data_IF_508850171334
#
_entry.id   IF_508850171334
#
_cell.length_a   1.000
_cell.length_b   1.000
_cell.length_c   1.000
_cell.angle_alpha   90.00
_cell.angle_beta   90.00
_cell.angle_gamma   90.00
#
_symmetry.space_group_name_H-M   'P 1'
#
loop_
_entity.id
_entity.type
_entity.pdbx_description
1 polymer ?
#
# COMPACT_ATOMS: atom_id res chain seq x y z
N UNK A 1 -30.80 84.40 40.76
CA UNK A 1 -29.05 84.01 40.87
C UNK A 1 -28.72 82.24 40.84
N UNK A 2 -28.84 81.55 39.29
CA UNK A 2 -28.60 80.13 39.77
C UNK A 2 -27.14 80.17 39.03
N UNK A 3 -26.54 79.58 39.26
CA UNK A 3 -24.98 79.36 38.76
C UNK A 3 -24.97 77.61 38.31
N UNK A 4 -24.85 77.40 37.08
CA UNK A 4 -25.08 76.19 36.47
C UNK A 4 -23.28 75.56 36.64
N UNK A 5 -23.12 74.55 37.11
CA UNK A 5 -22.10 73.75 37.04
C UNK A 5 -21.91 73.19 36.38
N UNK A 6 -20.67 73.17 35.48
CA UNK A 6 -20.51 72.18 34.51
C UNK A 6 -19.68 71.15 34.83
N UNK A 7 -19.74 70.15 34.67
CA UNK A 7 -18.66 68.79 35.07
C UNK A 7 -18.56 68.38 33.80
N UNK A 8 -17.20 68.33 33.21
CA UNK A 8 -16.75 68.01 32.58
C UNK A 8 -16.49 66.44 32.61
N UNK A 9 -16.87 65.20 32.24
CA UNK A 9 -16.26 63.84 32.63
C UNK A 9 -15.23 63.71 31.19
N UNK A 10 -14.16 63.41 31.50
CA UNK A 10 -13.14 62.82 30.64
C UNK A 10 -13.54 61.78 30.72
N UNK A 11 -13.80 61.03 29.45
CA UNK A 11 -13.73 59.30 28.79
C UNK A 11 -11.91 59.04 28.63
N UNK A 12 -11.28 57.97 29.71
CA UNK A 12 -10.29 57.76 29.38
C UNK A 12 -10.62 56.27 28.01
N UNK A 13 -10.29 56.45 27.10
CA UNK A 13 -10.30 55.07 26.27
C UNK A 13 -8.71 54.42 26.25
N UNK A 14 -9.21 53.36 27.10
CA UNK A 14 -8.21 52.26 27.16
C UNK A 14 -8.35 51.74 25.64
N UNK A 15 -7.70 51.86 24.89
CA UNK A 15 -7.04 51.13 23.81
C UNK A 15 -6.10 49.77 23.72
N UNK A 16 -6.84 48.98 24.56
CA UNK A 16 -6.39 47.44 24.39
C UNK A 16 -6.09 46.83 23.06
N UNK A 17 -4.49 46.82 22.59
CA UNK A 17 -3.50 45.91 21.23
C UNK A 17 -3.49 44.86 21.58
N UNK A 18 -4.54 44.32 21.14
CA UNK A 18 -4.57 42.63 21.16
C UNK A 18 -3.08 42.40 19.93
N UNK A 19 -2.12 41.89 20.55
CA UNK A 19 -0.92 41.42 19.76
C UNK A 19 -1.43 40.52 19.48
N UNK A 20 -1.71 39.88 18.04
CA UNK A 20 -2.01 38.38 17.54
C UNK A 20 -0.61 38.31 17.21
N UNK A 21 -0.06 37.21 17.82
CA UNK A 21 0.95 36.26 17.84
C UNK A 21 0.79 35.44 16.26
N UNK A 22 0.97 35.86 15.36
CA UNK A 22 1.58 34.88 14.27
C UNK A 22 2.17 33.73 14.38
N UNK A 23 1.20 32.74 14.63
CA UNK A 23 2.26 31.45 14.85
C UNK A 23 2.96 31.15 13.46
N UNK A 24 4.16 31.15 13.20
CA UNK A 24 5.51 31.30 12.60
C UNK A 24 5.00 29.60 12.04
N UNK A 25 4.31 28.98 10.75
CA UNK A 25 4.13 27.64 10.51
C UNK A 25 5.70 27.05 11.39
N UNK A 26 6.20 26.34 11.74
CA UNK A 26 7.07 24.90 12.29
C UNK A 26 7.78 25.07 11.03
N UNK A 27 9.05 25.53 10.69
CA UNK A 27 9.93 24.75 9.69
C UNK A 27 9.48 23.39 9.13
N UNK A 28 8.99 22.98 8.18
CA UNK A 28 8.72 21.41 7.90
C UNK A 28 9.87 20.92 7.66
N UNK A 29 10.57 20.01 8.18
CA UNK A 29 11.71 19.42 7.63
C UNK A 29 11.24 18.89 5.88
N UNK A 30 12.10 18.41 5.28
CA UNK A 30 12.01 18.38 3.76
C UNK A 30 10.65 17.18 3.80
N UNK A 31 9.73 17.63 2.95
CA UNK A 31 8.79 16.23 2.76
C UNK A 31 9.45 14.77 2.94
N UNK A 32 8.47 14.07 3.46
CA UNK A 32 8.94 12.47 3.71
C UNK A 32 9.40 12.03 2.27
N UNK A 33 10.08 11.23 2.24
CA UNK A 33 10.53 10.59 0.70
C UNK A 33 9.29 9.06 0.18
N UNK A 34 8.53 9.08 -0.52
CA UNK A 34 7.44 8.22 -1.19
C UNK A 34 8.17 6.94 -0.92
N UNK A 35 7.39 5.79 -0.65
CA UNK A 35 7.45 4.49 -0.23
C UNK A 35 8.08 3.95 -1.92
N UNK A 36 9.07 3.66 -1.96
CA UNK A 36 9.58 2.67 -3.23
C UNK A 36 9.40 0.78 -2.97
N UNK A 37 9.06 0.23 -4.66
CA UNK A 37 8.83 -0.96 -4.48
C UNK A 37 9.90 -1.51 -5.46
N UNK A 38 10.45 -2.62 -5.50
CA UNK A 38 11.75 -2.79 -6.81
C UNK A 38 11.94 -4.76 -6.78
N UNK A 39 12.51 -5.21 -7.60
CA UNK A 39 13.41 -6.20 -8.21
C UNK A 39 14.45 -6.18 -9.10
N UNK A 40 14.97 -6.77 -8.64
CA UNK A 40 16.41 -7.47 -9.47
C UNK A 40 15.42 -8.60 -10.45
N UNK A 41 14.58 -8.66 -10.74
CA UNK A 41 14.04 -10.33 -11.78
C UNK A 41 14.10 -9.93 -12.79
N UNK A 42 13.12 -8.24 -13.10
CA UNK A 42 12.91 -7.37 -14.51
C UNK A 42 12.57 -5.86 -13.92
N UNK A 43 12.71 -5.41 -14.88
CA UNK A 43 12.75 -3.82 -14.99
C UNK A 43 11.37 -3.48 -14.80
N UNK A 44 10.69 -2.71 -14.08
CA UNK A 44 9.69 -1.89 -14.01
C UNK A 44 8.98 -1.40 -15.25
N UNK A 45 7.63 -1.87 -15.60
CA UNK A 45 7.28 -2.07 -16.98
C UNK A 45 7.52 -2.77 -18.11
N UNK A 46 8.44 -3.71 -17.70
CA UNK A 46 9.14 -4.80 -18.91
C UNK A 46 8.55 -6.14 -18.70
N UNK A 47 8.90 -7.44 -19.26
CA UNK A 47 8.34 -8.40 -19.75
C UNK A 47 8.74 -9.20 -18.00
N UNK A 48 8.48 -9.99 -17.54
CA UNK A 48 8.70 -10.52 -16.48
C UNK A 48 9.21 -11.92 -17.23
N UNK A 49 10.22 -12.32 -16.69
CA UNK A 49 10.65 -13.80 -17.34
C UNK A 49 9.75 -14.63 -16.92
N UNK A 50 10.18 -15.70 -18.11
CA UNK A 50 9.09 -16.99 -18.11
C UNK A 50 9.13 -17.77 -16.44
N UNK A 51 10.63 -17.96 -16.22
CA UNK A 51 10.91 -18.37 -14.52
C UNK A 51 9.63 -18.36 -13.27
N UNK A 52 9.20 -16.90 -13.62
CA UNK A 52 8.18 -16.25 -12.62
C UNK A 52 7.18 -16.22 -13.01
N UNK A 53 6.98 -17.16 -13.92
CA UNK A 53 5.07 -17.20 -14.06
C UNK A 53 5.08 -18.82 -14.52
N UNK A 54 3.46 -18.57 -14.78
CA UNK A 54 2.90 -20.37 -14.54
C UNK A 54 3.87 -20.93 -16.31
N UNK A 55 4.33 -20.53 -16.92
CA UNK A 55 5.20 -20.87 -18.43
C UNK A 55 6.25 -21.55 -17.48
N UNK A 56 6.68 -21.34 -16.83
CA UNK A 56 8.33 -21.50 -16.12
C UNK A 56 7.94 -22.53 -14.62
N UNK A 57 9.00 -22.35 -14.01
CA UNK A 57 8.74 -22.90 -12.95
C UNK A 57 8.34 -22.20 -11.44
N UNK A 58 7.76 -21.18 -11.79
CA UNK A 58 6.49 -20.18 -10.69
C UNK A 58 7.18 -19.65 -9.55
N UNK A 59 8.06 -19.37 -9.44
CA UNK A 59 8.84 -19.06 -8.52
C UNK A 59 8.41 -17.47 -8.05
N UNK A 60 7.94 -17.25 -7.22
CA UNK A 60 7.92 -15.86 -6.51
C UNK A 60 9.39 -14.57 -6.95
N UNK A 61 9.77 -13.82 -7.76
CA UNK A 61 10.87 -12.54 -7.52
C UNK A 61 10.62 -12.23 -6.05
N UNK A 62 12.56 -12.20 -5.78
CA UNK A 62 12.19 -10.96 -4.69
C UNK A 62 12.05 -9.84 -5.00
N UNK A 63 11.23 -8.94 -3.66
CA UNK A 63 10.79 -8.53 -3.48
C UNK A 63 11.81 -7.28 -2.55
N UNK A 64 11.95 -5.90 -2.81
CA UNK A 64 12.34 -5.27 -1.96
C UNK A 64 11.79 -3.98 -1.84
N UNK A 65 11.77 -3.04 -0.29
CA UNK A 65 10.92 -1.89 -0.49
C UNK A 65 11.67 -1.11 0.39
N UNK A 66 11.72 0.15 0.18
CA UNK A 66 12.47 1.61 0.72
C UNK A 66 11.34 2.60 1.68
N UNK A 67 12.00 3.47 2.44
CA UNK A 67 11.18 4.97 2.49
C UNK A 67 9.53 4.35 3.40
N UNK A 68 9.93 3.60 3.99
CA UNK A 68 8.86 2.62 5.29
C UNK A 68 8.17 4.07 5.92
N UNK A 69 7.18 4.34 5.45
CA UNK A 69 6.64 5.34 6.76
C UNK A 69 6.99 4.72 8.61
N UNK A 70 7.22 6.18 9.12
CA UNK A 70 6.96 5.96 10.54
C UNK A 70 5.89 5.40 11.67
N UNK A 71 5.74 4.56 12.44
CA UNK A 71 4.86 3.85 12.72
C UNK A 71 3.85 2.47 12.02
N UNK A 72 5.05 2.41 10.83
CA UNK A 72 4.43 0.69 10.04
C UNK A 72 4.66 -0.38 11.34
N UNK A 73 3.53 -1.30 11.36
CA UNK A 73 3.61 -1.90 12.12
C UNK A 73 3.50 -3.06 11.45
N UNK A 74 2.88 -3.54 10.67
CA UNK A 74 2.77 -4.65 9.19
C UNK A 74 2.68 -3.66 7.77
N UNK A 75 2.72 -4.91 7.12
CA UNK A 75 2.73 -4.97 5.24
C UNK A 75 1.70 -5.42 5.06
N UNK A 76 0.87 -5.43 3.72
CA UNK A 76 0.60 -5.94 3.02
C UNK A 76 0.82 -5.94 1.38
N UNK A 77 1.19 -7.22 0.87
CA UNK A 77 1.89 -7.49 -0.56
C UNK A 77 0.29 -7.46 -1.47
N UNK A 78 0.01 -7.42 -2.34
CA UNK A 78 -0.95 -7.12 -3.15
C UNK A 78 -0.79 -7.36 -4.70
N UNK A 79 -0.25 -8.43 -5.30
CA UNK A 79 -0.07 -9.20 -7.04
C UNK A 79 -1.38 -9.38 -7.47
N UNK A 80 -1.37 -8.89 -8.78
CA UNK A 80 -2.97 -8.89 -9.41
C UNK A 80 -2.97 -8.51 -10.68
N UNK A 81 -3.47 -9.17 -11.61
CA UNK A 81 -4.02 -8.96 -13.31
C UNK A 81 -4.88 -8.24 -13.62
N UNK A 82 -4.28 -6.63 -13.77
CA UNK A 82 -5.83 -5.68 -14.07
C UNK A 82 -6.43 -5.58 -15.30
N UNK A 83 -6.08 -6.51 -15.84
CA UNK A 83 -6.76 -7.04 -17.57
C UNK A 83 -7.57 -7.81 -17.79
N UNK A 84 -8.04 -8.73 -16.46
CA UNK A 84 -8.68 -9.23 -16.01
C UNK A 84 -10.44 -8.93 -15.35
N UNK A 85 -11.43 -8.64 -16.03
CA UNK A 85 -12.98 -8.48 -15.77
C UNK A 85 -13.50 -9.54 -15.33
N UNK A 86 -12.98 -10.17 -13.92
CA UNK A 86 -13.69 -10.69 -13.33
C UNK A 86 -15.03 -10.93 -13.08
N UNK A 87 -16.05 -12.03 -13.07
CA UNK A 87 -17.03 -12.33 -12.97
C UNK A 87 -17.87 -11.37 -14.05
N UNK A 88 -17.42 -10.25 -14.92
CA UNK A 88 -18.34 -9.24 -15.29
C UNK A 88 -18.35 -8.02 -14.43
N UNK A 89 -17.12 -7.95 -13.01
CA UNK A 89 -17.24 -6.85 -12.45
C UNK A 89 -16.14 -6.04 -12.84
N UNK A 90 -15.77 -5.12 -11.91
CA UNK A 90 -14.52 -4.33 -12.06
C UNK A 90 -13.54 -5.13 -10.95
N UNK A 91 -13.62 -6.39 -10.62
CA UNK A 91 -12.50 -6.74 -9.87
C UNK A 91 -11.68 -7.63 -10.70
N UNK A 92 -10.37 -7.99 -10.30
CA UNK A 92 -9.67 -8.45 -11.26
C UNK A 92 -8.90 -9.74 -10.74
N UNK A 93 -8.38 -10.39 -11.36
CA UNK A 93 -7.57 -11.32 -11.01
C UNK A 93 -6.50 -11.46 -9.54
N UNK A 94 -6.93 -12.05 -8.65
CA UNK A 94 -5.99 -11.72 -7.15
C UNK A 94 -4.90 -13.28 -8.06
N UNK A 95 -3.66 -12.98 -8.42
CA UNK A 95 -1.98 -13.46 -8.13
C UNK A 95 -1.67 -13.62 -6.82
N UNK A 96 -1.42 -12.92 -5.40
CA UNK A 96 -0.79 -13.23 -4.31
C UNK A 96 -1.21 -11.88 -3.52
N UNK A 97 -1.57 -12.19 -2.40
CA UNK A 97 -2.04 -11.68 -1.35
C UNK A 97 -0.97 -12.22 0.02
N UNK A 98 0.01 -11.18 0.19
CA UNK A 98 0.47 -11.72 1.78
C UNK A 98 -0.07 -10.51 2.58
N UNK A 99 -0.36 -11.01 3.44
CA UNK A 99 -0.44 -9.78 5.13
C UNK A 99 -0.44 -9.92 6.27
N UNK A 100 0.34 -9.58 7.28
CA UNK A 100 0.67 -8.95 8.14
C UNK A 100 2.60 -9.52 8.05
N UNK A 101 2.72 -9.28 6.45
CA UNK A 101 4.35 -9.25 6.64
C UNK A 101 4.62 -8.14 8.07
N UNK A 102 5.68 -8.71 8.77
CA UNK A 102 6.32 -7.86 9.54
C UNK A 102 6.68 -6.05 9.51
N UNK A 103 6.19 -4.91 10.19
CA UNK A 103 6.98 -3.62 10.09
C UNK A 103 8.53 -3.44 9.94
N UNK A 104 9.14 -4.68 10.51
CA UNK A 104 10.69 -4.58 9.84
C UNK A 104 11.33 -4.73 8.78
N UNK A 105 10.17 -5.66 8.38
CA UNK A 105 10.65 -6.22 7.25
C UNK A 105 11.08 -5.26 5.99
N UNK A 106 12.17 -5.50 5.14
CA UNK A 106 12.20 -4.95 3.89
C UNK A 106 12.46 -5.43 2.60
N UNK A 107 11.84 -6.50 2.94
CA UNK A 107 11.63 -7.30 1.61
C UNK A 107 11.11 -8.49 1.56
N UNK A 108 10.53 -9.77 0.27
CA UNK A 108 10.46 -10.67 0.57
C UNK A 108 11.34 -11.17 -0.28
N UNK A 109 12.03 -12.49 -0.02
CA UNK A 109 13.22 -13.36 -0.11
C UNK A 109 12.76 -14.06 -2.01
N UNK A 110 13.31 -14.44 -3.12
CA UNK A 110 13.03 -15.40 -4.22
C UNK A 110 12.59 -16.40 -4.00
N UNK A 111 11.62 -17.03 -4.56
CA UNK A 111 10.55 -18.34 -3.90
C UNK A 111 10.37 -18.60 -2.62
N UNK A 112 9.35 -17.50 -2.08
CA UNK A 112 8.74 -17.62 -0.80
C UNK A 112 7.89 -19.02 -0.97
N UNK A 113 8.23 -19.91 0.11
CA UNK A 113 7.98 -21.01 0.48
C UNK A 113 6.04 -21.07 0.39
N UNK A 114 5.48 -22.27 -0.07
CA UNK A 114 3.98 -22.35 0.04
C UNK A 114 3.64 -23.17 1.51
N UNK A 115 2.55 -22.31 1.89
CA UNK A 115 1.90 -22.42 3.13
C UNK A 115 1.05 -21.06 3.59
N UNK A 116 0.10 -21.65 4.20
CA UNK A 116 -1.03 -20.45 4.50
C UNK A 116 -0.34 -19.67 5.69
N UNK A 117 0.19 -19.83 6.33
CA UNK A 117 1.76 -19.07 7.55
C UNK A 117 3.19 -19.20 7.04
N UNK A 118 3.67 -17.91 7.01
CA UNK A 118 5.45 -18.24 6.36
C UNK A 118 5.90 -18.13 7.73
N UNK A 119 7.12 -18.21 8.45
CA UNK A 119 7.97 -18.60 9.28
C UNK A 119 8.18 -17.10 9.78
N UNK A 120 8.12 -15.92 9.11
CA UNK A 120 7.85 -14.62 9.56
C UNK A 120 6.86 -14.22 10.48
N UNK A 121 5.97 -15.62 10.76
CA UNK A 121 4.56 -15.18 10.90
C UNK A 121 3.36 -14.06 9.61
N UNK A 122 3.68 -14.06 9.01
CA UNK A 122 2.76 -13.47 7.93
C UNK A 122 2.17 -14.67 7.47
N UNK A 123 0.78 -14.08 6.14
CA UNK A 123 -0.42 -15.02 5.80
C UNK A 123 -0.07 -14.73 4.45
N UNK A 124 -0.41 -15.88 3.65
CA UNK A 124 -0.52 -15.88 1.81
C UNK A 124 -1.52 -16.40 1.53
N UNK A 125 -2.52 -16.05 0.02
CA UNK A 125 -2.87 -17.02 -0.65
C UNK A 125 -3.24 -15.89 -1.89
N UNK A 126 -3.20 -17.39 -2.75
CA UNK A 126 -3.36 -16.99 -4.52
C UNK A 126 -5.09 -17.50 -4.75
N UNK A 127 -5.36 -17.46 -6.40
CA UNK A 127 -6.03 -18.25 -6.73
C UNK A 127 -6.00 -19.73 -6.76
N UNK A 128 -4.94 -20.31 -6.17
CA UNK A 128 -3.89 -21.60 -6.60
C UNK A 128 -3.52 -22.13 -5.05
N UNK A 129 -4.32 -21.52 -3.68
CA UNK A 129 -3.53 -21.62 -2.17
C UNK A 129 -2.89 -20.99 -2.22
N UNK A 130 -2.47 -21.65 -0.60
CA UNK A 130 -1.41 -20.29 0.01
C UNK A 130 -0.01 -20.36 -0.99
N UNK A 131 0.20 -19.54 -1.71
CA UNK A 131 1.15 -20.01 -2.69
C UNK A 131 1.42 -18.59 -3.67
N UNK A 132 2.53 -17.97 -3.88
CA UNK A 132 2.64 -17.45 -5.15
C UNK A 132 1.75 -18.21 -6.51
N UNK A 133 1.10 -17.70 -6.92
CA UNK A 133 0.80 -17.73 -8.88
C UNK A 133 1.05 -16.77 -9.49
N UNK A 134 2.08 -17.38 -10.55
CA UNK A 134 2.77 -16.59 -11.12
C UNK A 134 1.50 -15.93 -12.71
N UNK A 135 2.37 -14.71 -13.43
CA UNK A 135 1.73 -14.65 -14.85
C UNK A 135 1.27 -15.79 -15.43
N UNK A 136 -0.12 -15.81 -16.19
CA UNK A 136 -0.88 -16.71 -16.67
C UNK A 136 -1.38 -15.92 -18.19
N UNK A 137 -1.35 -15.31 -18.47
CA UNK A 137 -2.13 -14.53 -19.86
C UNK A 137 -1.96 -15.49 -21.12
N UNK A 138 -2.96 -15.48 -21.66
CA UNK A 138 -2.78 -16.58 -22.86
C UNK A 138 -1.71 -15.63 -23.66
N UNK A 139 -1.49 -17.06 -24.67
CA UNK A 139 -0.41 -16.44 -25.53
C UNK A 139 -0.75 -16.06 -26.76
N UNK A 140 -1.88 -16.04 -27.00
CA UNK A 140 -3.07 -14.96 -28.12
C UNK A 140 -3.20 -13.82 -27.49
N UNK A 141 -3.12 -12.38 -27.49
CA UNK A 141 -3.66 -11.67 -27.33
C UNK A 141 -2.81 -10.49 -26.60
N UNK A 142 -3.09 -9.38 -26.31
CA UNK A 142 -1.88 -8.66 -25.79
C UNK A 142 -0.97 -8.71 -24.34
N UNK A 143 -0.42 -8.27 -23.89
CA UNK A 143 0.53 -8.16 -22.38
C UNK A 143 0.00 -8.21 -21.92
N UNK A 144 -0.40 -8.72 -20.57
CA UNK A 144 -1.44 -8.13 -19.13
C UNK A 144 -0.44 -7.76 -18.41
N UNK A 145 -0.88 -6.69 -17.59
CA UNK A 145 -0.20 -5.82 -16.63
C UNK A 145 -0.40 -6.67 -15.49
N UNK A 146 0.88 -7.05 -14.51
CA UNK A 146 0.50 -7.92 -13.33
C UNK A 146 1.36 -6.46 -12.24
N UNK A 147 0.73 -5.84 -11.17
CA UNK A 147 0.94 -5.07 -10.66
C UNK A 147 1.23 -5.98 -9.11
N UNK A 148 2.32 -4.99 -8.50
CA UNK A 148 2.82 -5.58 -7.37
C UNK A 148 2.39 -4.07 -6.65
N UNK A 149 1.52 -4.20 -5.70
CA UNK A 149 1.49 -3.20 -4.91
C UNK A 149 1.88 -4.10 -3.33
N UNK A 150 2.32 -2.64 -2.30
CA UNK A 150 3.19 -3.15 -1.25
C UNK A 150 2.51 -2.02 -0.23
N UNK A 151 1.86 -1.88 0.56
CA UNK A 151 1.44 -1.28 1.65
C UNK A 151 1.50 -1.57 3.11
N UNK A 152 2.05 -0.20 3.83
CA UNK A 152 2.81 -0.15 4.33
C UNK A 152 1.28 0.10 6.02
N UNK A 153 0.98 -0.51 6.64
CA UNK A 153 0.19 -0.29 7.96
C UNK A 153 0.74 -0.16 9.42
N UNK A 154 0.02 1.00 9.90
CA UNK A 154 -0.04 1.21 11.04
C UNK A 154 -0.79 0.27 12.29
N UNK A 155 -1.21 -1.00 12.18
CA UNK A 155 -2.04 -1.77 12.40
C UNK A 155 -1.18 -3.70 12.05
N UNK A 156 -1.91 -4.68 12.50
CA UNK A 156 -1.85 -6.23 12.55
C UNK A 156 -3.38 -6.20 11.83
N UNK A 157 -3.94 -6.88 10.75
CA UNK A 157 -4.90 -7.21 9.84
C UNK A 157 -5.31 -8.79 11.06
N UNK A 158 -6.65 -8.79 11.76
CA UNK A 158 -7.13 -10.02 12.16
C UNK A 158 -8.08 -10.32 10.89
N UNK A 159 -7.57 -11.14 10.20
CA UNK A 159 -8.16 -11.57 8.90
C UNK A 159 -7.26 -13.10 9.02
N UNK A 160 -8.41 -14.05 8.69
CA UNK A 160 -7.94 -15.46 8.56
C UNK A 160 -8.71 -16.07 7.27
N UNK A 161 -7.44 -16.82 6.34
CA UNK A 161 -7.93 -17.13 5.44
C UNK A 161 -8.80 -18.16 5.13
N UNK A 162 -10.16 -18.04 4.08
CA UNK A 162 -10.61 -19.05 3.64
C UNK A 162 -10.05 -19.86 2.51
N UNK A 163 -11.54 -20.69 1.95
CA UNK A 163 -10.61 -21.35 1.03
C UNK A 163 -10.91 -21.09 -0.14
N UNK A 164 -11.48 -19.70 -0.30
CA UNK A 164 -12.01 -18.68 -1.38
C UNK A 164 -10.53 -17.95 -1.39
N UNK A 165 -9.87 -17.82 -2.40
CA UNK A 165 -8.44 -16.41 -2.22
C UNK A 165 -9.35 -15.23 -2.72
N UNK A 166 -10.72 -14.94 -3.17
CA UNK A 166 -11.13 -13.84 -3.52
C UNK A 166 -11.94 -12.99 -2.16
N UNK A 167 -12.37 -14.20 -1.50
CA UNK A 167 -13.24 -13.61 -0.65
C UNK A 167 -12.21 -13.21 0.68
N UNK A 168 -11.06 -13.69 0.83
CA UNK A 168 -9.72 -13.73 1.59
C UNK A 168 -9.27 -12.31 1.11
N UNK A 169 -8.80 -11.90 -0.18
CA UNK A 169 -8.63 -10.85 -0.71
C UNK A 169 -9.35 -9.85 -0.41
N UNK A 170 -10.61 -9.83 -0.27
CA UNK A 170 -11.74 -8.85 -0.25
C UNK A 170 -11.52 -8.61 1.45
N UNK A 171 -11.12 -9.38 2.25
CA UNK A 171 -11.38 -9.61 3.60
C UNK A 171 -10.59 -8.70 4.21
N UNK A 172 -9.25 -8.59 3.37
CA UNK A 172 -7.63 -7.84 3.85
C UNK A 172 -8.06 -6.31 3.28
N UNK A 173 -8.63 -6.52 2.20
CA UNK A 173 -8.93 -5.09 1.26
C UNK A 173 -9.36 -4.05 1.83
N UNK A 174 -10.45 -4.93 2.88
CA UNK A 174 -10.99 -4.15 3.56
C UNK A 174 -11.01 -3.52 5.17
N UNK A 175 -9.93 -4.59 5.71
CA UNK A 175 -9.65 -4.77 7.37
C UNK A 175 -8.44 -3.17 6.92
N UNK A 176 -7.85 -3.49 5.78
CA UNK A 176 -6.55 -2.06 5.63
C UNK A 176 -7.48 -0.92 5.77
N UNK A 177 -8.60 -0.39 5.53
CA UNK A 177 -9.07 0.46 5.32
C UNK A 177 -8.95 1.45 6.46
N UNK A 178 -8.28 2.48 6.27
CA UNK A 178 -8.15 3.89 7.43
C UNK A 178 -7.17 3.81 8.07
N UNK A 179 -6.23 2.38 7.83
CA UNK A 179 -4.65 1.69 8.13
C UNK A 179 -3.55 1.88 7.44
N UNK A 180 -3.44 2.70 5.96
CA UNK A 180 -2.60 2.38 4.96
C UNK A 180 -1.88 3.65 5.23
N UNK A 181 -0.52 4.07 5.86
CA UNK A 181 0.40 5.01 5.76
C UNK A 181 1.15 5.16 4.78
N UNK A 182 1.03 4.17 3.91
CA UNK A 182 1.74 4.38 2.53
C UNK A 182 1.59 3.41 1.53
N UNK A 183 1.80 3.72 0.46
CA UNK A 183 2.19 2.38 -1.02
C UNK A 183 3.45 3.08 -1.67
N UNK A 184 3.48 1.31 -2.46
CA UNK A 184 4.38 1.74 -3.57
C UNK A 184 4.06 0.48 -4.61
N UNK A 185 3.88 0.84 -5.67
CA UNK A 185 4.14 0.13 -7.41
C UNK A 185 4.87 -0.35 -7.99
N UNK A 186 4.76 -1.75 -8.23
CA UNK A 186 5.89 -2.35 -9.34
C UNK A 186 5.22 -2.94 -10.41
N UNK A 187 5.41 -2.91 -12.12
CA UNK A 187 4.72 -3.42 -12.75
C UNK A 187 5.07 -4.53 -13.63
N UNK A 188 5.07 -5.93 -13.89
CA UNK A 188 5.33 -6.49 -15.33
C UNK A 188 4.69 -6.53 -16.24
N UNK A 189 4.87 -7.09 -17.36
CA UNK A 189 4.41 -7.32 -18.35
C UNK A 189 4.54 -9.21 -18.82
N UNK A 190 3.53 -9.51 -18.78
CA UNK A 190 3.70 -11.17 -19.54
C UNK A 190 2.19 -11.19 -20.50
N UNK A 191 2.84 -12.16 -21.48
CA UNK A 191 1.87 -13.12 -21.78
C UNK A 191 2.32 -14.49 -22.15
N UNK A 192 2.02 -15.79 -22.14
CA UNK A 192 2.98 -17.40 -22.63
C UNK A 192 3.36 -17.02 -23.76
N UNK A 193 4.62 -16.93 -24.05
CA UNK A 193 4.97 -17.80 -25.20
C UNK A 193 3.90 -18.62 -26.12
N UNK A 194 4.01 -18.68 -27.65
CA UNK A 194 3.81 -19.30 -28.44
C UNK A 194 4.67 -20.80 -28.74
#
# INVERSE_FOLDING_TARGET
>A
MRRSDWLLTLAILVTTAIAAHAQQPAAGGPPPRPMTLTTTAFPDGSQIPVKYTQAGEQVSPALTWTNTPAGTVTFVLHMHDIDVARNKTTDDQAHWVVWNIPGTATGLPEGVPKGETLADGSHQISASGPVYRGPGAPATGPLHHYVFEIMALDTKLDVVATADAFETRAAVMKALQGHVLGKATYVGLFRRPQ
#
